data_IF_707109888183
#
_entry.id   IF_707109888183
#
_cell.length_a   1.000
_cell.length_b   1.000
_cell.length_c   1.000
_cell.angle_alpha   90.00
_cell.angle_beta   90.00
_cell.angle_gamma   90.00
#
_symmetry.space_group_name_H-M   'P 1'
#
loop_
_entity.id
_entity.type
_entity.pdbx_description
1 polymer ?
#
# COMPACT_ATOMS: atom_id res chain seq x y z
N UNK A 1 -67.78 25.26 9.63
CA UNK A 1 -68.81 26.60 9.24
C UNK A 1 -67.73 27.58 9.11
N UNK A 2 -67.83 28.12 7.78
CA UNK A 2 -66.99 29.11 7.18
C UNK A 2 -65.67 29.45 6.91
N UNK A 3 -65.06 29.43 6.04
CA UNK A 3 -65.78 29.97 4.67
C UNK A 3 -64.57 30.74 4.17
N UNK A 4 -63.57 29.97 2.63
CA UNK A 4 -63.35 30.76 1.37
C UNK A 4 -62.63 32.09 1.55
N UNK A 5 -61.07 32.06 0.66
CA UNK A 5 -61.69 33.43 -0.22
C UNK A 5 -59.82 32.83 -1.63
N UNK A 6 -60.47 32.90 -2.60
CA UNK A 6 -59.45 32.94 -3.54
C UNK A 6 -59.12 34.65 -4.15
N UNK A 7 -58.41 34.38 -4.65
CA UNK A 7 -57.98 35.44 -5.56
C UNK A 7 -56.77 35.46 -6.45
N UNK A 8 -57.43 35.25 -7.96
CA UNK A 8 -56.41 35.12 -9.25
C UNK A 8 -56.16 36.49 -9.39
N UNK A 9 -55.23 36.68 -9.48
CA UNK A 9 -54.92 37.91 -10.66
C UNK A 9 -54.28 37.92 -11.91
N UNK A 10 -54.39 38.30 -13.09
CA UNK A 10 -54.14 37.85 -14.32
C UNK A 10 -53.28 38.33 -14.96
N UNK A 11 -52.71 37.85 -16.23
CA UNK A 11 -51.44 38.04 -16.53
C UNK A 11 -51.29 39.71 -17.77
N UNK A 12 -49.94 40.03 -17.45
CA UNK A 12 -49.64 40.75 -18.78
C UNK A 12 -48.26 40.59 -19.37
N UNK A 13 -48.42 39.98 -20.95
CA UNK A 13 -47.45 39.81 -22.20
C UNK A 13 -47.38 41.03 -22.34
N UNK A 14 -45.66 41.40 -22.33
CA UNK A 14 -45.32 42.60 -23.02
C UNK A 14 -44.19 41.64 -24.12
N UNK A 15 -43.99 41.66 -25.52
CA UNK A 15 -43.46 41.20 -26.27
C UNK A 15 -42.61 42.87 -26.52
N UNK A 16 -41.19 42.39 -27.08
CA UNK A 16 -40.39 43.37 -26.91
C UNK A 16 -39.35 42.51 -28.23
N UNK A 17 -38.87 43.00 -29.47
CA UNK A 17 -38.49 42.43 -30.82
C UNK A 17 -37.21 42.35 -30.63
N UNK A 18 -36.61 41.63 -31.15
CA UNK A 18 -35.53 41.33 -30.78
C UNK A 18 -34.88 41.81 -32.09
N UNK A 19 -33.32 42.79 -31.81
CA UNK A 19 -32.66 43.24 -33.12
C UNK A 19 -31.18 42.33 -33.18
N UNK A 20 -31.34 41.91 -34.17
CA UNK A 20 -30.12 40.92 -34.07
C UNK A 20 -28.91 41.69 -35.15
N UNK A 21 -28.19 42.08 -34.34
CA UNK A 21 -27.09 42.92 -34.62
C UNK A 21 -25.80 41.37 -34.83
N UNK A 22 -25.36 41.38 -35.99
CA UNK A 22 -24.12 39.98 -36.48
C UNK A 22 -22.89 40.84 -35.86
N UNK A 23 -22.10 40.06 -35.39
CA UNK A 23 -21.21 40.28 -35.29
C UNK A 23 -20.40 39.12 -35.69
N UNK A 24 -19.83 39.26 -36.85
CA UNK A 24 -19.16 37.63 -37.54
C UNK A 24 -17.38 37.75 -37.15
N UNK A 25 -17.12 37.58 -35.79
CA UNK A 25 -16.06 36.67 -35.52
C UNK A 25 -15.55 35.53 -35.29
N UNK A 26 -14.55 35.38 -36.55
CA UNK A 26 -13.78 34.10 -36.88
C UNK A 26 -12.93 34.01 -35.36
N UNK A 27 -12.98 33.15 -34.42
CA UNK A 27 -12.52 33.17 -33.36
C UNK A 27 -11.98 31.59 -33.51
N UNK A 28 -10.78 31.10 -34.06
CA UNK A 28 -10.12 29.98 -34.30
C UNK A 28 -10.96 28.99 -33.14
N UNK A 29 -11.39 28.10 -33.44
CA UNK A 29 -11.13 27.04 -31.64
C UNK A 29 -9.90 27.20 -30.82
N UNK A 30 -9.38 27.58 -29.87
CA UNK A 30 -8.49 27.36 -29.11
C UNK A 30 -8.29 26.33 -28.73
N UNK A 31 -7.69 25.10 -29.14
CA UNK A 31 -7.19 23.91 -28.91
C UNK A 31 -7.29 23.92 -27.37
N UNK A 32 -8.28 23.04 -26.86
CA UNK A 32 -8.51 22.58 -25.31
C UNK A 32 -7.22 21.58 -25.42
N UNK A 33 -5.96 21.76 -25.16
CA UNK A 33 -5.01 21.04 -24.55
C UNK A 33 -5.57 19.81 -23.50
N UNK A 34 -6.36 18.98 -24.03
CA UNK A 34 -6.31 17.29 -23.09
C UNK A 34 -5.24 17.52 -22.00
N UNK A 35 -4.92 17.67 -20.84
CA UNK A 35 -4.21 17.61 -20.10
C UNK A 35 -4.17 16.00 -20.20
N UNK A 36 -3.08 15.49 -20.96
CA UNK A 36 -3.36 13.78 -21.41
C UNK A 36 -2.82 12.78 -20.03
N UNK A 37 -4.07 12.78 -19.57
CA UNK A 37 -4.36 11.55 -18.75
C UNK A 37 -3.40 10.25 -18.83
N UNK A 38 -2.10 10.56 -18.55
CA UNK A 38 -1.10 9.32 -19.09
C UNK A 38 -1.49 8.08 -18.96
N UNK A 39 -3.08 7.69 -19.63
CA UNK A 39 -3.47 6.25 -19.55
C UNK A 39 -2.84 5.61 -21.26
N UNK A 40 -1.85 4.92 -21.04
CA UNK A 40 -1.82 4.49 -22.45
C UNK A 40 -3.61 3.60 -23.18
N UNK A 41 -4.09 4.03 -24.04
CA UNK A 41 -4.81 3.53 -24.91
C UNK A 41 -4.59 1.94 -24.79
N UNK A 42 -5.79 1.22 -25.23
CA UNK A 42 -5.63 0.07 -25.44
C UNK A 42 -4.97 -0.42 -26.69
N UNK A 43 -5.02 0.80 -27.67
CA UNK A 43 -4.25 0.33 -29.22
C UNK A 43 -2.77 0.13 -28.70
N UNK A 44 -2.52 0.95 -28.04
CA UNK A 44 -0.84 1.15 -27.33
C UNK A 44 -0.47 0.14 -26.95
N UNK A 45 -0.92 -0.81 -26.03
CA UNK A 45 -1.00 -1.50 -24.97
C UNK A 45 -0.79 -2.65 -26.07
N UNK A 46 -1.51 -3.13 -27.17
CA UNK A 46 -1.82 -3.98 -28.19
C UNK A 46 -0.29 -3.80 -28.99
N UNK A 47 0.00 -2.32 -29.49
CA UNK A 47 1.26 -2.85 -29.98
C UNK A 47 2.22 -2.86 -29.83
N UNK A 48 2.22 -3.20 -28.37
CA UNK A 48 4.18 -3.69 -27.47
C UNK A 48 4.58 -4.64 -28.13
N UNK A 49 5.74 -4.59 -28.33
CA UNK A 49 6.54 -6.45 -28.46
C UNK A 49 6.36 -7.28 -27.86
N UNK A 50 6.19 -8.61 -28.63
CA UNK A 50 6.49 -9.64 -27.58
C UNK A 50 7.28 -10.09 -26.67
N UNK A 51 7.15 -9.71 -25.36
CA UNK A 51 8.05 -9.70 -24.52
C UNK A 51 7.82 -10.93 -22.97
N UNK A 52 9.22 -10.83 -22.58
CA UNK A 52 8.61 -11.81 -21.12
C UNK A 52 9.21 -10.50 -20.03
N UNK A 53 8.82 -10.40 -19.28
CA UNK A 53 9.74 -9.26 -18.21
C UNK A 53 9.23 -10.26 -17.08
N UNK A 54 10.68 -10.86 -16.04
CA UNK A 54 10.81 -10.79 -14.67
C UNK A 54 10.94 -10.15 -13.31
N UNK A 55 9.84 -10.24 -12.83
CA UNK A 55 9.76 -9.21 -11.69
C UNK A 55 9.82 -10.00 -10.26
N UNK A 56 10.53 -9.48 -9.22
CA UNK A 56 11.04 -10.06 -7.94
C UNK A 56 10.73 -9.54 -6.53
N UNK A 57 10.40 -10.03 -5.62
CA UNK A 57 10.27 -9.01 -4.47
C UNK A 57 9.51 -8.83 -3.38
N UNK A 58 8.90 -7.77 -3.03
CA UNK A 58 8.41 -8.03 -2.21
C UNK A 58 6.52 -8.79 -2.01
N UNK A 59 6.04 -9.76 -1.15
CA UNK A 59 5.51 -10.40 -0.69
C UNK A 59 3.71 -9.73 -0.74
N UNK A 60 4.30 -8.22 0.42
CA UNK A 60 3.07 -7.57 0.43
C UNK A 60 2.34 -7.18 -0.78
N UNK A 61 2.99 -7.16 -2.05
CA UNK A 61 2.24 -6.52 -3.31
C UNK A 61 1.76 -8.04 -4.07
N UNK A 62 1.98 -8.73 -3.63
CA UNK A 62 1.53 -10.07 -4.76
C UNK A 62 0.54 -10.39 -4.96
N UNK A 63 -0.53 -10.66 -4.36
CA UNK A 63 -1.71 -10.78 -4.52
C UNK A 63 -2.46 -9.58 -5.40
N UNK A 64 -2.25 -8.45 -5.52
CA UNK A 64 -2.59 -7.64 -6.08
C UNK A 64 -1.48 -7.74 -8.39
N UNK A 65 -0.69 -7.80 -7.97
CA UNK A 65 0.79 -8.30 -9.20
C UNK A 65 0.45 -9.13 -9.71
N UNK A 66 -0.42 -10.81 -8.93
CA UNK A 66 -0.68 -11.94 -9.56
C UNK A 66 -2.22 -11.30 -10.54
N UNK A 67 -2.73 -10.42 -9.99
CA UNK A 67 -4.53 -10.14 -10.84
C UNK A 67 -3.85 -9.27 -11.52
N UNK A 68 -2.63 -8.59 -12.01
CA UNK A 68 -2.24 -7.22 -12.56
C UNK A 68 -1.93 -8.13 -13.62
N UNK A 69 -0.63 -8.93 -13.73
CA UNK A 69 -0.15 -9.74 -14.49
C UNK A 69 -1.29 -10.22 -15.34
N UNK A 70 -1.92 -10.99 -15.18
CA UNK A 70 -3.41 -11.54 -15.74
C UNK A 70 -3.79 -10.97 -16.66
N UNK A 71 -4.79 -9.63 -16.27
CA UNK A 71 -5.06 -8.45 -16.77
C UNK A 71 -4.21 -7.66 -17.88
N UNK A 72 -3.27 -7.59 -17.70
CA UNK A 72 -2.39 -7.14 -18.51
C UNK A 72 -1.55 -7.98 -19.87
N UNK A 73 -1.45 -9.83 -20.04
CA UNK A 73 -1.43 -10.03 -20.20
C UNK A 73 -3.12 -10.28 -21.36
N UNK A 74 -3.78 -10.09 -20.73
CA UNK A 74 -5.13 -10.21 -21.73
C UNK A 74 -5.22 -8.70 -22.47
N UNK A 75 -4.84 -7.70 -21.91
CA UNK A 75 -5.04 -6.48 -22.84
C UNK A 75 -3.80 -6.49 -23.84
N UNK A 76 -2.91 -7.08 -23.79
CA UNK A 76 -1.75 -6.84 -24.64
C UNK A 76 -1.67 -8.19 -25.70
N UNK A 77 -3.05 -8.73 -26.10
CA UNK A 77 -3.29 -9.94 -26.72
C UNK A 77 -1.70 -11.02 -26.59
N UNK A 78 -1.46 -11.14 -25.12
CA UNK A 78 -0.55 -12.09 -25.02
C UNK A 78 0.53 -11.96 -25.47
N UNK A 79 1.14 -11.02 -25.50
CA UNK A 79 2.57 -10.69 -25.98
C UNK A 79 3.34 -10.07 -25.43
N UNK A 80 3.04 -9.46 -23.52
CA UNK A 80 3.33 -9.66 -22.79
C UNK A 80 3.32 -10.74 -21.47
N UNK A 81 4.25 -11.18 -21.00
CA UNK A 81 4.08 -12.04 -20.33
C UNK A 81 4.72 -11.58 -18.80
N UNK A 82 3.96 -11.49 -17.80
CA UNK A 82 5.01 -10.60 -16.74
C UNK A 82 4.87 -12.12 -15.63
N UNK A 83 6.22 -13.10 -15.31
CA UNK A 83 6.21 -13.78 -14.31
C UNK A 83 7.03 -12.50 -13.09
N UNK A 84 6.68 -13.13 -11.61
CA UNK A 84 6.60 -12.08 -10.84
C UNK A 84 7.08 -13.53 -9.59
N UNK A 85 7.92 -13.37 -8.56
CA UNK A 85 8.26 -14.21 -7.80
C UNK A 85 8.19 -13.33 -6.44
N UNK A 86 6.88 -13.61 -5.65
CA UNK A 86 7.58 -13.13 -4.35
C UNK A 86 8.52 -13.86 -3.08
N UNK A 87 10.00 -12.88 -2.92
CA UNK A 87 10.76 -13.45 -2.09
C UNK A 87 11.52 -12.49 -1.17
N UNK A 88 10.45 -11.86 -0.99
CA UNK A 88 10.72 -10.54 0.01
C UNK A 88 11.40 -9.32 -0.66
N UNK A 89 11.50 -7.97 0.12
CA UNK A 89 11.50 -6.54 -0.26
C UNK A 89 13.32 -6.85 -0.22
N UNK A 90 13.65 -7.48 0.34
CA UNK A 90 15.31 -7.56 0.51
C UNK A 90 16.28 -8.19 -0.89
N UNK A 91 15.30 -9.16 -1.07
CA UNK A 91 15.84 -10.22 -2.04
C UNK A 91 15.42 -9.15 -3.64
N UNK A 92 14.47 -8.42 -3.57
CA UNK A 92 13.91 -7.24 -5.03
C UNK A 92 15.02 -6.39 -5.16
N UNK A 93 15.48 -5.54 -3.83
CA UNK A 93 16.59 -5.00 -4.08
C UNK A 93 17.49 -5.51 -4.40
N UNK A 94 18.13 -6.67 -4.28
CA UNK A 94 19.46 -7.32 -4.44
C UNK A 94 19.34 -7.34 -5.78
N UNK A 95 18.23 -8.68 -6.10
CA UNK A 95 18.31 -8.63 -8.11
C UNK A 95 18.29 -7.26 -8.68
N UNK A 96 18.02 -6.06 -8.35
CA UNK A 96 17.90 -4.70 -8.91
C UNK A 96 19.80 -4.37 -9.03
N UNK A 97 19.96 -4.56 -7.38
CA UNK A 97 21.41 -3.78 -7.64
C UNK A 97 22.61 -4.47 -8.70
N UNK A 98 22.40 -5.81 -8.50
CA UNK A 98 22.71 -7.24 -9.74
C UNK A 98 22.20 -7.00 -11.13
N UNK A 99 21.09 -6.40 -11.57
CA UNK A 99 20.24 -6.46 -12.66
C UNK A 99 20.33 -7.93 -13.48
N UNK A 100 19.64 -8.29 -12.31
CA UNK A 100 19.00 -9.92 -12.65
C UNK A 100 17.40 -9.94 -12.55
N UNK A 101 16.62 -8.82 -12.81
CA UNK A 101 15.31 -8.69 -13.20
C UNK A 101 15.06 -7.20 -14.09
N UNK A 102 13.79 -7.16 -14.77
CA UNK A 102 13.32 -6.61 -15.28
C UNK A 102 13.10 -5.15 -14.38
N UNK A 103 12.38 -5.26 -13.19
CA UNK A 103 11.56 -5.08 -12.05
C UNK A 103 11.66 -5.88 -10.56
N UNK A 104 12.23 -4.51 -9.36
CA UNK A 104 12.08 -5.24 -8.19
C UNK A 104 10.69 -4.88 -7.37
N UNK A 105 10.29 -5.39 -6.48
CA UNK A 105 9.19 -4.78 -5.71
C UNK A 105 9.33 -4.82 -4.04
N UNK A 106 9.36 -3.89 -3.66
CA UNK A 106 9.58 -3.40 -2.03
C UNK A 106 8.95 -2.59 -1.64
N UNK A 107 8.60 -3.02 -0.50
CA UNK A 107 7.26 -2.19 0.24
C UNK A 107 8.20 -0.79 1.27
N UNK A 108 9.47 -1.04 1.28
CA UNK A 108 10.46 0.13 1.80
C UNK A 108 11.39 0.86 0.36
N UNK A 109 11.42 2.10 0.48
CA UNK A 109 12.75 2.55 -0.99
C UNK A 109 13.86 2.33 0.07
N UNK A 110 15.00 2.14 -1.50
CA UNK A 110 16.24 1.67 -0.82
C UNK A 110 17.02 2.66 0.05
N UNK A 111 17.63 2.31 0.50
CA UNK A 111 18.58 3.37 1.14
C UNK A 111 19.67 3.43 1.01
N UNK A 112 20.59 4.72 0.87
CA UNK A 112 21.76 5.17 0.63
C UNK A 112 22.62 4.21 0.69
N UNK A 113 22.78 3.41 1.30
CA UNK A 113 23.81 2.03 1.35
C UNK A 113 23.63 1.19 0.15
N UNK A 114 22.62 0.57 -0.20
CA UNK A 114 21.55 0.31 -1.15
C UNK A 114 22.03 0.66 -2.60
N UNK A 115 21.77 2.04 -2.46
CA UNK A 115 22.08 2.69 -3.87
C UNK A 115 23.43 2.62 -4.06
N UNK A 116 23.89 2.82 -3.26
CA UNK A 116 25.64 2.53 -3.54
C UNK A 116 25.79 1.14 -4.28
N UNK A 117 25.33 0.15 -3.87
CA UNK A 117 25.82 -0.72 -4.42
C UNK A 117 25.09 -1.15 -6.03
N UNK A 118 24.89 -0.27 -6.73
CA UNK A 118 23.98 0.08 -8.09
C UNK A 118 25.42 -0.16 -9.14
N UNK A 119 25.01 -0.68 -9.99
CA UNK A 119 26.62 -0.66 -10.99
C UNK A 119 26.70 1.04 -11.54
N UNK A 120 28.00 1.32 -11.39
CA UNK A 120 28.67 2.15 -11.27
C UNK A 120 27.81 3.12 -12.52
N UNK A 121 27.28 4.56 -12.29
CA UNK A 121 26.65 5.64 -13.19
C UNK A 121 24.72 5.25 -13.15
N UNK A 122 24.65 3.98 -12.81
CA UNK A 122 23.08 3.17 -13.15
C UNK A 122 21.82 4.36 -12.05
N UNK A 123 21.12 4.44 -12.21
CA UNK A 123 20.07 5.36 -11.55
C UNK A 123 18.91 4.50 -11.59
N UNK A 124 18.00 4.44 -10.31
CA UNK A 124 16.75 4.09 -10.52
C UNK A 124 15.72 4.43 -10.00
N UNK A 125 14.91 4.31 -10.06
CA UNK A 125 12.87 5.69 -9.65
C UNK A 125 12.84 4.10 -8.84
N UNK A 126 11.65 4.59 -7.66
CA UNK A 126 11.02 4.14 -7.62
C UNK A 126 9.27 4.53 -7.89
N UNK A 127 8.99 3.76 -8.11
CA UNK A 127 6.84 3.82 -8.59
C UNK A 127 6.37 3.42 -7.21
N UNK A 128 5.31 4.10 -6.84
CA UNK A 128 4.40 3.44 -5.92
C UNK A 128 3.29 2.92 -6.73
N UNK A 129 2.91 1.91 -6.21
CA UNK A 129 1.90 0.86 -6.90
C UNK A 129 0.68 0.49 -5.93
N UNK A 130 0.67 0.23 -4.60
CA UNK A 130 0.00 0.38 -3.95
C UNK A 130 -0.07 1.12 -2.52
N UNK A 131 -1.23 1.11 -1.81
CA UNK A 131 -1.17 1.67 -0.34
C UNK A 131 -1.86 0.54 0.03
N UNK A 132 -1.14 -0.08 1.64
CA UNK A 132 -1.89 -1.22 2.21
C UNK A 132 -1.89 -0.86 3.45
N UNK A 133 -1.91 -2.27 4.68
CA UNK A 133 -1.45 -2.72 6.00
C UNK A 133 -1.02 -3.06 6.19
N UNK A 134 -0.32 -3.35 7.51
CA UNK A 134 0.20 -4.63 8.28
C UNK A 134 -0.67 -4.40 9.40
N UNK A 135 -1.11 -5.81 9.83
CA UNK A 135 -2.21 -5.98 10.97
C UNK A 135 -1.15 -7.04 11.99
N UNK A 136 -1.94 -6.50 12.70
CA UNK A 136 -1.40 -7.83 14.21
C UNK A 136 -2.84 -8.73 13.62
N UNK A 137 -2.18 -9.86 13.46
CA UNK A 137 -3.06 -11.02 13.20
C UNK A 137 -2.83 -12.04 13.70
N UNK A 138 -4.02 -12.54 14.43
CA UNK A 138 -3.67 -13.69 15.31
C UNK A 138 -5.08 -15.14 15.60
N UNK A 139 -4.21 -15.85 15.95
CA UNK A 139 -5.25 -17.56 16.16
C UNK A 139 -5.62 -17.53 17.97
N UNK A 140 -6.80 -17.33 18.03
CA UNK A 140 -7.01 -17.38 19.07
C UNK A 140 -8.44 -17.95 20.02
N UNK A 141 -8.36 -18.97 20.02
CA UNK A 141 -9.66 -19.63 19.51
C UNK A 141 -10.53 -19.23 21.31
N UNK A 142 -12.19 -19.49 20.59
CA UNK A 142 -13.01 -18.31 21.66
C UNK A 142 -13.14 -17.35 21.96
N UNK A 143 -12.15 -16.55 20.96
CA UNK A 143 -12.32 -15.01 21.02
C UNK A 143 -12.64 -14.74 19.84
N UNK A 144 -13.82 -14.04 19.39
CA UNK A 144 -15.21 -14.02 18.59
C UNK A 144 -14.47 -12.57 17.79
N UNK A 145 -14.62 -11.59 18.96
CA UNK A 145 -14.29 -10.39 18.34
C UNK A 145 -12.87 -9.46 18.21
N UNK A 146 -12.56 -8.50 17.76
CA UNK A 146 -11.11 -8.29 17.07
C UNK A 146 -10.47 -7.31 18.05
N UNK A 147 -9.26 -8.27 19.03
CA UNK A 147 -8.72 -7.15 19.98
C UNK A 147 -8.08 -6.00 19.42
N UNK A 148 -8.48 -5.06 20.78
CA UNK A 148 -7.90 -3.73 20.95
C UNK A 148 -6.32 -3.74 21.05
N UNK A 149 -5.22 -2.96 20.19
CA UNK A 149 -3.65 -3.18 20.74
C UNK A 149 -3.51 -1.50 20.69
N UNK A 150 -2.37 -1.58 21.37
CA UNK A 150 -1.74 -0.01 21.23
C UNK A 150 -0.24 -0.42 20.88
N UNK A 151 0.50 0.53 20.43
CA UNK A 151 1.96 0.51 19.71
C UNK A 151 2.72 -0.40 20.88
N UNK A 152 2.56 0.47 22.00
CA UNK A 152 3.61 -0.07 23.28
C UNK A 152 3.26 -1.35 23.85
N UNK A 153 1.98 -2.14 23.41
CA UNK A 153 1.58 -3.45 23.94
C UNK A 153 2.40 -4.40 22.61
N UNK A 154 1.93 -3.57 21.63
CA UNK A 154 2.76 -4.41 20.65
C UNK A 154 4.53 -4.83 20.65
N UNK A 155 5.11 -3.55 21.27
CA UNK A 155 6.32 -3.87 21.83
C UNK A 155 6.45 -5.31 22.19
N UNK A 156 5.77 -4.79 23.60
CA UNK A 156 5.66 -5.62 24.65
C UNK A 156 5.60 -7.35 24.52
N UNK A 157 4.96 -7.72 23.44
CA UNK A 157 4.40 -8.63 22.84
C UNK A 157 5.26 -9.15 22.26
N UNK A 158 5.96 -8.36 21.33
CA UNK A 158 6.87 -8.93 20.56
C UNK A 158 8.47 -8.65 20.53
N UNK A 159 8.55 -8.46 21.46
CA UNK A 159 10.26 -8.80 22.83
C UNK A 159 9.37 -9.62 23.64
N UNK A 160 8.78 -10.74 23.90
CA UNK A 160 7.92 -11.42 24.59
C UNK A 160 8.07 -10.97 26.24
N UNK A 161 8.18 -9.64 26.45
CA UNK A 161 7.14 -9.33 28.06
C UNK A 161 6.39 -9.71 28.65
N UNK A 162 5.38 -10.06 27.20
CA UNK A 162 4.22 -10.15 28.07
C UNK A 162 3.86 -11.63 26.83
N UNK A 163 3.86 -12.99 27.51
CA UNK A 163 4.22 -14.26 27.11
C UNK A 163 2.58 -14.58 26.86
N UNK A 164 1.90 -13.96 27.79
CA UNK A 164 -0.07 -14.74 28.19
C UNK A 164 -0.67 -14.16 27.12
N UNK A 165 -1.84 -14.10 26.96
CA UNK A 165 -3.21 -13.80 26.28
C UNK A 165 -3.79 -13.34 27.30
N UNK A 166 -4.12 -13.90 28.81
CA UNK A 166 -5.10 -13.46 29.37
C UNK A 166 -4.09 -12.73 30.79
N UNK A 167 -3.10 -11.64 29.81
CA UNK A 167 -1.82 -10.66 30.53
C UNK A 167 -2.85 -9.63 30.76
N UNK A 168 -2.47 -9.02 32.13
CA UNK A 168 -3.43 -7.89 32.43
C UNK A 168 -3.57 -6.70 32.00
N UNK A 169 -2.07 -6.59 30.84
CA UNK A 169 -2.49 -5.44 30.05
C UNK A 169 -2.89 -5.35 28.58
N UNK A 170 -3.61 -6.73 28.19
CA UNK A 170 -4.45 -7.11 27.26
C UNK A 170 -5.68 -7.39 27.70
N UNK A 171 -6.13 -7.63 28.96
CA UNK A 171 -7.41 -7.28 29.74
C UNK A 171 -7.91 -5.93 29.80
N UNK A 172 -6.90 -5.37 30.15
CA UNK A 172 -7.87 -3.95 30.49
C UNK A 172 -7.76 -3.09 29.37
N UNK A 173 -7.50 -3.24 27.63
CA UNK A 173 -7.90 -3.31 26.59
C UNK A 173 -8.65 -3.88 26.12
N UNK A 174 -9.16 -4.65 26.94
CA UNK A 174 -10.43 -5.72 26.06
C UNK A 174 -11.33 -6.29 26.97
N UNK A 175 -11.63 -5.01 27.95
CA UNK A 175 -13.11 -5.55 28.93
C UNK A 175 -14.30 -6.12 27.97
N UNK A 176 -14.25 -7.26 28.82
CA UNK A 176 -15.68 -8.08 28.39
C UNK A 176 -15.33 -9.54 27.56
N UNK A 177 -14.01 -9.51 27.34
CA UNK A 177 -13.49 -10.38 26.43
C UNK A 177 -13.06 -11.50 26.99
N UNK A 178 -13.33 -12.76 27.20
CA UNK A 178 -12.66 -14.21 28.18
C UNK A 178 -11.27 -14.14 27.45
N UNK A 179 -10.18 -13.91 27.70
CA UNK A 179 -9.21 -13.88 27.25
C UNK A 179 -8.70 -15.97 27.73
N UNK A 180 -8.25 -16.35 27.17
CA UNK A 180 -7.72 -17.99 27.07
C UNK A 180 -6.09 -17.99 28.13
N UNK A 181 -5.62 -18.57 29.13
CA UNK A 181 -4.54 -18.52 29.48
C UNK A 181 -3.82 -19.16 28.73
N UNK A 182 -3.37 -18.84 27.40
CA UNK A 182 -2.59 -19.55 26.71
C UNK A 182 -1.48 -18.61 26.06
N UNK A 183 -0.17 -19.33 26.44
CA UNK A 183 0.89 -18.51 25.98
C UNK A 183 1.07 -17.76 24.35
N UNK A 184 1.46 -16.90 23.93
CA UNK A 184 1.51 -16.10 23.07
C UNK A 184 2.83 -16.18 22.13
N UNK A 185 3.06 -16.49 20.65
CA UNK A 185 3.99 -17.45 19.98
C UNK A 185 4.24 -16.26 18.92
N UNK A 186 5.04 -14.75 19.36
CA UNK A 186 5.18 -13.97 18.00
C UNK A 186 5.86 -14.51 16.72
N UNK A 187 5.59 -14.50 15.61
CA UNK A 187 5.62 -15.02 14.42
C UNK A 187 6.45 -13.77 13.78
N UNK A 188 7.37 -13.98 13.19
CA UNK A 188 8.54 -13.08 12.44
C UNK A 188 8.58 -13.06 11.25
N UNK A 189 9.33 -12.61 10.50
CA UNK A 189 9.84 -13.03 8.87
C UNK A 189 11.16 -13.59 9.11
N UNK A 190 11.59 -14.66 8.71
CA UNK A 190 12.86 -15.46 7.89
C UNK A 190 13.45 -14.51 6.84
N UNK A 191 13.11 -13.98 6.07
CA UNK A 191 13.24 -13.43 5.10
C UNK A 191 13.66 -11.82 5.23
N UNK A 192 14.43 -10.88 4.67
CA UNK A 192 14.67 -9.31 4.83
C UNK A 192 13.31 -8.56 3.86
N UNK A 193 12.60 -8.39 5.05
CA UNK A 193 10.77 -7.87 4.94
C UNK A 193 10.58 -6.73 4.59
N UNK A 194 9.75 -6.31 4.15
CA UNK A 194 9.30 -4.41 3.23
C UNK A 194 8.61 -4.58 4.90
N UNK A 195 7.18 -5.57 4.93
CA UNK A 195 6.46 -5.52 6.17
C UNK A 195 6.88 -5.44 7.13
N UNK A 196 8.37 -6.22 7.34
CA UNK A 196 8.84 -6.10 8.78
C UNK A 196 9.25 -4.87 9.19
N UNK A 197 9.90 -3.72 7.65
CA UNK A 197 10.81 -2.20 7.86
C UNK A 197 9.05 -1.80 8.24
N UNK A 198 7.58 -1.79 7.38
CA UNK A 198 6.90 -1.00 8.41
C UNK A 198 6.60 -1.53 9.59
N UNK A 199 6.42 -2.71 9.75
CA UNK A 199 6.13 -2.84 11.37
C UNK A 199 7.07 -2.24 12.27
N UNK A 200 8.41 -2.36 11.90
CA UNK A 200 9.57 -2.12 12.95
C UNK A 200 9.36 -0.44 13.04
N UNK A 201 9.33 0.43 11.92
CA UNK A 201 9.14 1.79 12.02
C UNK A 201 8.22 2.35 12.75
N UNK A 202 6.94 1.87 12.49
CA UNK A 202 6.02 2.32 13.62
C UNK A 202 6.27 2.22 14.73
N UNK A 203 6.61 0.72 15.31
CA UNK A 203 7.38 0.08 16.62
C UNK A 203 7.77 1.16 17.30
N UNK A 204 9.47 1.68 16.39
CA UNK A 204 10.05 2.85 16.83
C UNK A 204 9.75 4.06 16.53
N UNK A 205 8.62 4.54 16.17
CA UNK A 205 7.91 5.45 16.59
C UNK A 205 7.06 5.33 17.87
N UNK A 206 6.62 4.78 18.67
CA UNK A 206 6.26 4.55 19.74
C UNK A 206 6.79 4.29 21.03
N UNK A 207 7.71 3.30 20.78
CA UNK A 207 8.90 3.15 21.39
C UNK A 207 10.49 3.54 21.14
N UNK A 208 11.26 4.24 22.18
CA UNK A 208 12.40 4.84 21.73
C UNK A 208 13.05 3.85 22.79
N UNK A 209 12.98 3.00 23.73
CA UNK A 209 13.61 1.41 23.50
C UNK A 209 13.67 0.71 22.50
N UNK A 210 12.54 0.32 21.81
CA UNK A 210 12.38 -0.64 20.69
C UNK A 210 13.17 -0.31 19.51
N UNK A 211 13.42 1.66 19.30
CA UNK A 211 14.37 1.75 18.13
C UNK A 211 15.40 1.75 18.53
N UNK A 212 16.49 1.87 19.57
CA UNK A 212 17.57 1.49 19.95
C UNK A 212 18.07 0.05 20.13
N UNK A 213 16.92 -1.19 20.64
CA UNK A 213 17.52 -2.57 20.67
C UNK A 213 17.30 -3.30 19.84
N UNK A 214 15.88 -3.00 18.63
CA UNK A 214 15.64 -3.85 17.48
C UNK A 214 16.09 -2.80 16.44
N UNK A 215 15.59 -1.88 16.23
CA UNK A 215 15.83 -1.09 15.24
C UNK A 215 15.26 -1.03 14.30
N UNK A 216 15.08 -0.20 13.35
CA UNK A 216 14.36 -0.35 11.80
C UNK A 216 15.19 -0.66 10.76
N UNK A 217 14.16 -2.14 10.58
CA UNK A 217 15.41 -2.38 9.36
C UNK A 217 14.49 -3.99 8.55
N UNK A 218 14.81 -4.40 7.66
CA UNK A 218 13.75 -5.17 6.59
C UNK A 218 14.27 -6.99 7.26
N UNK A 219 15.44 -6.77 8.00
CA UNK A 219 15.84 -7.91 9.33
C UNK A 219 16.59 -7.74 10.35
N UNK A 220 15.83 -7.02 11.31
CA UNK A 220 16.12 -6.27 12.34
C UNK A 220 16.30 -7.59 13.46
N UNK A 221 17.56 -7.37 14.62
CA UNK A 221 17.97 -7.75 15.13
C UNK A 221 16.69 -8.32 16.74
N UNK A 222 15.12 -9.48 16.51
CA UNK A 222 14.53 -9.18 17.49
C UNK A 222 15.37 -10.13 18.79
N UNK A 223 14.48 -9.94 19.85
CA UNK A 223 14.88 -10.91 21.24
C UNK A 223 15.19 -12.49 20.56
N UNK A 224 16.19 -13.02 21.48
CA UNK A 224 16.49 -14.38 20.86
C UNK A 224 15.62 -15.27 22.13
N UNK A 225 15.16 -16.16 21.51
CA UNK A 225 14.26 -16.87 22.42
C UNK A 225 12.54 -16.30 22.17
N UNK A 226 12.80 -15.69 21.67
CA UNK A 226 11.15 -15.19 21.51
C UNK A 226 11.07 -15.30 20.20
N UNK A 227 9.41 -16.13 20.44
CA UNK A 227 8.82 -16.56 18.54
C UNK A 227 9.78 -17.52 18.24
N UNK A 228 9.16 -17.40 16.62
CA UNK A 228 9.49 -18.14 15.62
C UNK A 228 9.57 -17.21 14.19
N UNK A 229 10.53 -17.79 13.24
CA UNK A 229 10.61 -17.34 11.99
C UNK A 229 10.20 -18.16 11.03
N UNK A 230 9.04 -17.37 9.73
CA UNK A 230 8.62 -17.95 8.97
C UNK A 230 8.37 -17.10 7.45
N UNK A 231 8.91 -18.00 6.89
CA UNK A 231 9.70 -17.42 5.36
C UNK A 231 8.17 -16.68 4.87
N UNK A 232 8.62 -15.47 4.40
CA UNK A 232 7.40 -14.94 3.41
C UNK A 232 5.90 -14.71 3.92
N UNK A 233 5.25 -13.98 3.26
CA UNK A 233 3.84 -13.81 3.80
C UNK A 233 3.14 -14.60 4.08
N UNK A 234 2.80 -15.48 2.77
CA UNK A 234 2.31 -17.14 2.86
C UNK A 234 2.43 -18.28 4.15
N UNK A 235 3.88 -18.18 4.36
CA UNK A 235 4.66 -18.86 5.91
C UNK A 235 4.04 -18.41 7.02
N UNK A 236 4.44 -16.99 7.45
CA UNK A 236 3.20 -16.19 8.38
C UNK A 236 1.84 -16.30 8.48
N UNK A 237 1.16 -16.30 8.04
CA UNK A 237 -0.42 -16.67 7.53
C UNK A 237 -0.74 -18.20 7.79
N UNK A 238 0.20 -19.01 7.21
CA UNK A 238 -0.60 -20.50 7.41
C UNK A 238 0.37 -20.64 8.09
N UNK A 239 1.40 -20.32 9.29
CA UNK A 239 1.71 -20.28 10.48
C UNK A 239 0.57 -19.68 11.65
N UNK A 240 0.76 -18.85 11.55
CA UNK A 240 -0.41 -18.24 12.28
C UNK A 240 -1.79 -19.18 12.11
N UNK A 241 -2.36 -19.23 11.17
CA UNK A 241 -3.52 -19.91 11.21
C UNK A 241 -3.58 -21.54 11.55
N UNK A 242 -2.59 -22.08 11.91
CA UNK A 242 -1.89 -23.37 12.06
C UNK A 242 -2.21 -23.46 13.70
N UNK A 243 -1.61 -22.23 14.26
CA UNK A 243 -1.06 -22.71 15.62
C UNK A 243 -1.98 -21.72 16.70
N UNK A 244 -2.70 -22.17 17.92
CA UNK A 244 -3.50 -21.46 18.54
C UNK A 244 -2.46 -20.63 19.42
N UNK A 245 -2.78 -19.28 19.95
CA UNK A 245 -1.91 -18.75 20.56
C UNK A 245 -0.66 -17.89 19.56
N UNK A 246 -1.22 -17.92 18.36
CA UNK A 246 0.19 -17.40 17.41
C UNK A 246 -0.19 -15.89 16.93
N UNK A 247 0.77 -15.06 16.75
CA UNK A 247 0.35 -13.58 16.51
C UNK A 247 1.69 -13.44 15.66
N UNK A 248 1.32 -12.47 14.92
CA UNK A 248 2.20 -11.82 13.82
C UNK A 248 1.53 -11.14 13.17
N UNK A 249 2.49 -10.09 12.08
CA UNK A 249 2.61 -9.16 11.82
C UNK A 249 2.05 -9.10 10.13
N UNK A 250 1.07 -9.32 9.09
CA UNK A 250 1.05 -9.29 8.03
C UNK A 250 0.26 -8.30 6.99
N UNK A 251 0.47 -8.59 6.08
CA UNK A 251 -0.19 -7.54 5.17
C UNK A 251 -1.87 -7.76 5.23
N UNK A 252 -2.95 -7.08 5.26
CA UNK A 252 -4.28 -6.87 5.29
C UNK A 252 -4.69 -8.29 5.03
N UNK A 253 -4.48 -8.10 3.40
CA UNK A 253 -4.97 -9.33 2.73
C UNK A 253 -4.87 -10.71 2.74
N UNK A 254 -3.68 -11.13 3.38
CA UNK A 254 -3.35 -12.56 3.75
C UNK A 254 -4.39 -12.83 4.96
N UNK A 255 -4.74 -11.91 5.75
CA UNK A 255 -5.44 -11.55 6.92
C UNK A 255 -7.16 -12.37 6.39
N UNK A 256 -7.12 -10.90 5.68
CA UNK A 256 -8.47 -11.34 5.22
C UNK A 256 -9.04 -12.66 4.38
N UNK A 257 -8.13 -13.46 3.45
CA UNK A 257 -8.04 -14.16 2.80
C UNK A 257 -8.13 -15.67 3.94
N UNK A 258 -7.68 -15.39 5.48
CA UNK A 258 -7.36 -16.45 6.25
C UNK A 258 -8.28 -16.62 7.13
N UNK A 259 -9.57 -15.57 6.74
CA UNK A 259 -10.42 -15.14 8.25
C UNK A 259 -10.84 -15.96 8.99
N UNK A 260 -11.56 -17.12 8.35
CA UNK A 260 -11.78 -18.13 9.04
C UNK A 260 -11.18 -18.98 10.00
N UNK A 261 -9.80 -18.40 10.19
CA UNK A 261 -8.65 -19.41 11.10
C UNK A 261 -7.79 -18.37 11.67
N UNK A 262 -7.31 -16.95 11.41
CA UNK A 262 -7.74 -16.03 12.04
C UNK A 262 -8.04 -14.95 11.96
N UNK A 263 -7.60 -14.12 13.12
CA UNK A 263 -8.71 -12.59 13.20
C UNK A 263 -7.00 -11.47 12.99
N UNK A 264 -7.98 -10.20 12.79
CA UNK A 264 -6.45 -9.70 12.95
C UNK A 264 -7.19 -8.28 13.97
N UNK A 265 -6.56 -7.23 14.94
CA UNK A 265 -6.89 -6.65 15.81
C UNK A 265 -7.02 -5.12 15.00
N UNK A 266 -7.94 -4.03 15.65
CA UNK A 266 -7.62 -2.69 15.66
C UNK A 266 -6.38 -2.13 16.33
N UNK A 267 -5.74 -1.08 16.72
CA UNK A 267 -4.54 -0.56 16.54
C UNK A 267 -4.62 1.18 17.35
N UNK A 268 -4.39 1.49 18.31
CA UNK A 268 -4.58 2.92 18.78
C UNK A 268 -3.52 3.62 17.90
N UNK A 269 -4.49 4.50 17.38
CA UNK A 269 -3.33 5.42 16.59
C UNK A 269 -3.03 6.44 17.10
N UNK A 270 -2.37 7.58 16.98
CA UNK A 270 -1.79 9.20 16.90
C UNK A 270 -2.81 9.66 17.77
N UNK A 271 -4.04 9.73 17.40
CA UNK A 271 -5.02 10.93 17.91
C UNK A 271 -5.77 9.47 19.05
N UNK A 272 -5.45 8.99 19.36
CA UNK A 272 -5.76 7.91 20.55
C UNK A 272 -7.12 7.16 20.66
N UNK A 273 -7.33 6.75 19.07
CA UNK A 273 -8.45 6.11 18.26
C UNK A 273 -7.72 4.65 18.18
N UNK A 274 -8.62 3.61 18.82
CA UNK A 274 -8.63 2.33 18.13
C UNK A 274 -8.97 2.00 16.72
N UNK A 275 -8.36 1.83 15.53
CA UNK A 275 -8.80 1.81 14.64
C UNK A 275 -8.09 0.67 13.99
N UNK A 276 -9.53 -0.03 13.13
CA UNK A 276 -9.31 -1.42 12.37
C UNK A 276 -8.65 -0.84 10.60
N UNK A 277 -7.98 -1.83 10.53
CA UNK A 277 -7.32 -1.42 9.09
C UNK A 277 -8.67 -1.91 8.65
N UNK A 278 -9.16 -0.82 7.23
CA UNK A 278 -9.97 -1.33 6.17
C UNK A 278 -9.61 -0.21 5.03
N UNK A 279 -10.48 -0.20 3.55
CA UNK A 279 -9.76 0.55 2.61
C UNK A 279 -9.85 2.29 3.32
N UNK A 280 -10.99 2.47 4.05
CA UNK A 280 -11.20 4.13 4.64
C UNK A 280 -9.90 4.42 5.75
N UNK A 281 -9.47 3.57 6.47
CA UNK A 281 -8.75 3.68 7.67
C UNK A 281 -7.33 4.04 6.33
N UNK A 282 -6.90 3.48 6.27
CA UNK A 282 -5.73 3.14 5.03
C UNK A 282 -5.50 4.10 4.07
N UNK A 283 -6.49 4.68 3.14
CA UNK A 283 -6.87 5.91 2.59
C UNK A 283 -6.27 7.06 3.64
N UNK A 284 -7.39 7.53 4.58
CA UNK A 284 -7.00 8.38 5.21
C UNK A 284 -5.34 8.69 6.04
N UNK A 285 -4.60 6.87 6.10
CA UNK A 285 -3.34 7.66 6.61
C UNK A 285 -2.41 7.76 5.63
N UNK A 286 -2.59 7.86 4.16
CA UNK A 286 -2.18 7.64 3.12
C UNK A 286 -1.89 9.10 2.75
N UNK A 287 -3.33 9.70 2.63
CA UNK A 287 -4.03 11.36 2.57
C UNK A 287 -3.08 12.25 3.38
N UNK A 288 -2.90 11.55 4.69
CA UNK A 288 -2.17 12.38 5.95
C UNK A 288 -1.07 12.35 5.46
N UNK A 289 -0.11 11.60 5.07
CA UNK A 289 1.07 11.23 4.84
C UNK A 289 1.53 12.31 3.49
N UNK A 290 0.94 11.94 2.34
CA UNK A 290 1.22 12.65 1.21
C UNK A 290 1.73 13.99 1.01
N UNK A 291 1.01 14.67 1.98
CA UNK A 291 0.69 16.34 1.95
C UNK A 291 2.43 16.52 2.85
N UNK A 292 3.13 15.78 3.35
CA UNK A 292 4.38 15.98 4.59
C UNK A 292 5.73 15.66 3.87
N UNK A 293 6.69 16.66 3.84
CA UNK A 293 7.55 16.92 3.25
C UNK A 293 8.82 15.52 4.19
N UNK A 294 9.03 14.32 3.35
CA UNK A 294 9.70 13.70 3.80
C UNK A 294 11.20 13.84 3.74
N UNK A 295 11.71 14.11 5.48
CA UNK A 295 12.88 14.02 5.23
C UNK A 295 14.03 13.21 6.24
N UNK A 296 13.46 11.74 6.61
CA UNK A 296 14.14 10.91 6.44
C UNK A 296 14.69 9.52 5.96
N UNK A 297 15.99 9.48 5.73
CA UNK A 297 16.15 8.25 4.81
C UNK A 297 15.33 7.24 5.73
N UNK A 298 14.51 6.25 4.53
CA UNK A 298 15.53 6.20 3.37
C UNK A 298 14.01 7.02 2.62
N UNK A 299 13.10 7.49 2.87
CA UNK A 299 11.87 8.31 1.97
C UNK A 299 12.24 9.35 1.73
N UNK A 300 13.34 10.70 2.09
CA UNK A 300 14.03 11.26 1.49
C UNK A 300 14.85 11.16 0.12
N UNK A 301 15.04 10.64 -0.08
CA UNK A 301 15.74 9.95 -0.90
C UNK A 301 15.05 9.94 -2.31
N UNK A 302 13.75 9.57 -2.30
CA UNK A 302 12.77 9.57 -3.65
C UNK A 302 12.02 10.37 -3.63
N UNK A 303 11.15 10.88 -4.78
CA UNK A 303 10.74 11.71 -4.98
C UNK A 303 9.01 11.15 -4.67
N UNK A 304 8.74 10.03 -4.78
CA UNK A 304 7.70 9.64 -4.60
C UNK A 304 7.60 8.53 -3.51
N UNK A 305 8.24 8.68 -2.46
CA UNK A 305 8.22 7.77 -1.37
C UNK A 305 7.73 8.65 -0.30
N UNK A 306 6.60 7.94 0.49
CA UNK A 306 6.05 8.44 1.63
C UNK A 306 5.86 7.20 2.86
N UNK A 307 6.04 8.12 4.28
CA UNK A 307 6.13 7.02 5.33
C UNK A 307 4.96 7.67 5.47
N UNK A 308 4.15 6.28 5.70
CA UNK A 308 2.56 6.04 6.08
C UNK A 308 2.43 5.86 7.66
N UNK A 309 3.81 5.57 8.24
CA UNK A 309 3.40 4.78 9.53
C UNK A 309 3.13 5.74 11.09
N UNK A 310 2.14 5.83 11.68
CA UNK A 310 1.77 6.47 12.74
C UNK A 310 1.07 8.60 12.27
N UNK A 311 0.86 7.99 10.88
CA UNK A 311 -0.01 9.27 10.28
C UNK A 311 -0.62 9.77 11.15
N UNK A 312 -0.85 11.22 11.26
CA UNK A 312 -2.12 12.31 11.76
C UNK A 312 -3.53 11.42 11.01
N UNK A 313 -4.31 12.02 12.42
CA UNK A 313 -5.53 12.15 11.44
C UNK A 313 -6.66 11.12 12.89
N UNK A 314 -7.63 11.04 13.09
CA UNK A 314 -8.66 10.06 13.72
C UNK A 314 -8.91 9.10 13.29
N UNK A 315 -8.72 8.68 12.00
CA UNK A 315 -9.13 7.16 11.36
C UNK A 315 -8.31 7.17 10.66
N UNK A 316 -6.77 7.42 10.65
CA UNK A 316 -5.76 7.13 10.31
C UNK A 316 -5.14 5.74 10.95
N UNK A 317 -5.23 4.73 9.94
CA UNK A 317 -4.62 3.10 10.18
C UNK A 317 -3.07 3.48 10.87
N UNK A 318 -2.73 3.12 12.00
CA UNK A 318 -1.19 3.51 11.95
C UNK A 318 -0.09 2.87 11.50
N UNK A 319 -0.11 1.60 11.04
CA UNK A 319 0.29 1.00 10.22
C UNK A 319 0.79 0.62 9.10
N UNK A 320 0.57 1.93 8.25
CA UNK A 320 -0.27 2.08 6.70
C UNK A 320 1.29 2.04 5.75
N UNK A 321 1.23 1.64 4.71
CA UNK A 321 2.64 1.43 3.97
C UNK A 321 2.72 1.37 2.39
N UNK A 322 3.62 1.59 2.00
CA UNK A 322 3.49 1.35 0.51
C UNK A 322 4.70 0.60 -0.03
N UNK A 323 3.36 -0.22 -1.49
CA UNK A 323 4.66 -0.72 -1.56
C UNK A 323 4.98 -0.22 -3.02
N UNK A 324 6.37 -0.28 -3.73
CA UNK A 324 7.01 0.42 -4.99
C UNK A 324 7.56 -1.10 -5.48
N UNK A 325 7.22 -0.77 -7.09
CA UNK A 325 8.15 -1.26 -8.38
C UNK A 325 9.54 -0.63 -8.35
N UNK A 326 10.56 -0.93 -8.17
CA UNK A 326 12.19 -0.48 -8.48
C UNK A 326 12.51 -0.89 -9.70
N UNK A 327 12.83 0.15 -10.28
CA UNK A 327 13.18 0.02 -11.81
C UNK A 327 14.25 1.09 -12.62
N UNK A 328 15.34 0.69 -12.89
CA UNK A 328 16.35 1.47 -13.69
C UNK A 328 15.60 2.74 -14.61
N UNK A 329 16.49 3.59 -14.31
CA UNK A 329 15.61 4.90 -15.24
C UNK A 329 16.18 4.75 -16.62
N UNK A 330 17.37 4.09 -17.12
CA UNK A 330 18.02 3.64 -18.23
C UNK A 330 16.96 2.41 -18.68
N UNK A 331 16.26 2.02 -19.31
CA UNK A 331 15.44 0.71 -20.11
C UNK A 331 16.23 -0.16 -21.36
N UNK A 332 15.92 -0.80 -21.41
CA UNK A 332 16.70 -1.45 -22.78
C UNK A 332 15.51 -1.72 -23.90
N UNK A 333 15.51 -1.18 -24.73
CA UNK A 333 14.34 -2.05 -25.97
C UNK A 333 13.36 -2.29 -25.56
N UNK A 334 12.63 -3.42 -26.10
CA UNK A 334 11.15 -3.74 -26.00
C UNK A 334 10.63 -3.96 -24.57
N UNK A 335 11.57 -4.50 -23.54
CA UNK A 335 11.47 -5.10 -22.14
C UNK A 335 11.26 -3.41 -21.62
N UNK A 336 11.92 -2.64 -21.38
CA UNK A 336 11.84 -0.99 -21.10
C UNK A 336 10.59 -0.23 -21.67
N UNK A 337 10.11 -0.64 -22.79
CA UNK A 337 8.83 -0.10 -22.78
C UNK A 337 7.43 -1.17 -22.31
N UNK A 338 7.42 -2.33 -22.75
CA UNK A 338 6.44 -3.07 -21.93
C UNK A 338 6.41 -2.61 -20.41
N UNK A 339 7.48 -2.77 -19.41
CA UNK A 339 7.89 -2.39 -17.78
C UNK A 339 6.95 -1.41 -17.88
N UNK A 340 7.40 -0.15 -18.33
CA UNK A 340 7.29 1.35 -18.24
C UNK A 340 5.54 0.86 -18.52
N UNK A 341 4.63 0.84 -19.58
CA UNK A 341 3.74 0.18 -19.91
C UNK A 341 3.13 -0.39 -19.25
N UNK A 342 3.24 -1.75 -18.82
CA UNK A 342 2.82 -2.37 -17.34
C UNK A 342 2.11 -1.30 -16.03
N UNK A 343 3.45 -0.62 -15.60
CA UNK A 343 3.62 0.20 -14.60
C UNK A 343 2.23 1.36 -14.44
N UNK A 344 2.60 1.97 -15.73
CA UNK A 344 1.47 3.32 -15.87
C UNK A 344 0.20 2.49 -16.09
N UNK A 345 -0.14 1.20 -16.76
CA UNK A 345 -1.45 0.88 -16.52
C UNK A 345 -1.65 0.38 -15.30
N UNK A 346 -1.25 -0.55 -14.37
CA UNK A 346 -1.38 -1.09 -12.84
C UNK A 346 -1.41 0.30 -12.27
N UNK A 347 -1.09 1.11 -12.32
CA UNK A 347 -1.43 2.73 -11.33
C UNK A 347 -2.14 3.58 -12.10
N UNK A 348 -3.03 3.45 -13.28
CA UNK A 348 -4.45 3.94 -13.70
C UNK A 348 -5.27 3.73 -12.77
N UNK A 349 -6.43 4.40 -13.44
CA UNK A 349 -7.97 4.58 -12.28
C UNK A 349 -8.31 2.92 -12.53
N UNK A 350 -8.32 2.09 -13.64
CA UNK A 350 -8.52 0.43 -14.09
C UNK A 350 -7.72 -0.29 -13.07
N UNK A 351 -6.16 -0.29 -13.41
CA UNK A 351 -5.68 -1.01 -12.17
C UNK A 351 -5.51 -0.52 -10.89
N UNK A 352 -6.03 0.63 -10.61
CA UNK A 352 -6.21 0.86 -8.64
C UNK A 352 -6.88 0.40 -8.54
N UNK A 353 -8.84 0.23 -9.62
CA UNK A 353 -10.20 -0.32 -9.36
C UNK A 353 -9.74 -1.99 -8.84
N UNK A 354 -8.70 -2.85 -9.12
CA UNK A 354 -8.50 -3.81 -9.36
C UNK A 354 -7.76 -4.10 -7.79
N UNK A 355 -7.00 -2.96 -7.86
CA UNK A 355 -6.42 -3.48 -5.99
C UNK A 355 -6.76 -2.87 -5.40
N UNK A 356 -8.17 -1.92 -5.07
CA UNK A 356 -9.46 -1.53 -4.46
C UNK A 356 -10.14 -3.28 -4.31
N UNK A 357 -10.51 -4.00 -4.84
CA UNK A 357 -11.30 -5.38 -4.81
C UNK A 357 -9.99 -6.01 -4.43
N UNK A 358 -8.78 -6.23 -3.90
CA UNK A 358 -7.56 -6.89 -3.45
C UNK A 358 -7.35 -5.98 -1.82
N UNK A 359 -8.47 -5.40 -1.01
CA UNK A 359 -8.38 -4.41 0.03
C UNK A 359 -7.37 -3.60 0.08
N UNK A 360 -6.31 -3.21 -1.39
CA UNK A 360 -5.50 -2.19 -0.95
C UNK A 360 -6.01 -0.88 -1.26
N UNK A 361 -6.07 0.15 -0.68
CA UNK A 361 -6.10 1.65 -0.60
C UNK A 361 -5.52 2.30 -2.03
N UNK A 362 -6.50 2.40 -2.95
CA UNK A 362 -6.01 2.97 -4.35
C UNK A 362 -5.05 4.13 -4.23
N UNK A 363 -4.11 4.20 -4.77
CA UNK A 363 -3.24 5.47 -5.37
C UNK A 363 -4.12 6.95 -5.37
N UNK A 364 -3.75 7.99 -4.66
CA UNK A 364 -5.35 9.22 -5.10
C UNK A 364 -4.61 9.65 -5.97
N UNK A 365 -5.22 10.30 -6.88
CA UNK A 365 -4.99 10.55 -8.24
C UNK A 365 -4.47 11.67 -8.42
N UNK A 366 -4.05 12.50 -7.53
CA UNK A 366 -2.72 13.39 -7.26
C UNK A 366 -1.52 12.91 -7.51
N UNK A 367 -1.46 11.90 -7.01
CA UNK A 367 0.05 10.45 -6.53
C UNK A 367 -0.12 10.37 -8.35
N UNK A 368 -1.02 9.79 -8.25
CA UNK A 368 -1.19 8.86 -9.85
C UNK A 368 -0.44 9.82 -11.09
N UNK A 369 -0.69 11.19 -11.29
CA UNK A 369 -0.44 12.04 -11.92
C UNK A 369 0.93 12.36 -11.62
N UNK A 370 1.44 12.39 -10.77
CA UNK A 370 2.73 12.50 -10.24
C UNK A 370 3.43 11.20 -10.89
N UNK A 371 3.18 9.92 -10.37
CA UNK A 371 4.05 8.74 -11.32
C UNK A 371 3.63 8.57 -12.68
N UNK A 372 2.69 9.06 -13.18
CA UNK A 372 2.62 9.29 -15.02
C UNK A 372 4.01 10.36 -15.54
N UNK A 373 4.11 11.64 -14.70
CA UNK A 373 4.94 12.31 -15.03
C UNK A 373 6.69 11.42 -14.79
N UNK A 374 6.27 10.71 -13.77
CA UNK A 374 7.64 10.09 -13.38
C UNK A 374 8.15 8.82 -14.47
N UNK A 375 7.54 8.23 -14.97
CA UNK A 375 7.51 7.07 -16.11
C UNK A 375 7.97 7.80 -17.34
N UNK A 376 7.59 9.03 -17.23
CA UNK A 376 8.22 9.88 -18.41
C UNK A 376 9.06 10.42 -19.23
N UNK A 377 10.03 10.17 -17.74
CA UNK A 377 11.34 9.88 -17.66
C UNK A 377 12.44 9.27 -17.91
N UNK A 378 11.63 7.65 -17.65
CA UNK A 378 11.93 6.66 -17.96
C UNK A 378 12.51 6.73 -19.87
N UNK A 379 13.79 6.22 -19.61
CA UNK A 379 14.70 6.33 -21.11
C UNK A 379 14.76 4.95 -21.69
#
# INVERSE_FOLDING_TARGET
>A
MRSRALGFFLAAFLAIPAVILGCIGCGKPVPTDAVGTGVADDQTLKNLAAVELNGQGATFVKPILDVWKEKFIEKTDGKVKINYTGTGSGAGVTQMTKKLADFGCSDNPMTSKQMAELPAGAEVVHIPLVVGAVVPAYNLPGVSEPLKFTGPLLVEIFTGKIAKWNDAKIAALNPGIALPDLAIQPVFRADPSGTTFIFCDYLAKVDENFKKTVGVSNAPAWPKGVGIAQSKSDGVAGHISRTEGAIGYIELTFALESKDKMKYGSVKNKAGKDVIADLDSITAAADASLEQKQTQEPYSLHQLAYNLTDASGEKSYPIAGMSFAVLYKKQDGAKGKAVVAFLRWATSAEGQTLAKRRNYAPLPESLRAKIGARLDTIE
#
